data_IF_225341394202
#
_entry.id   IF_225341394202
#
_cell.length_a   1.000
_cell.length_b   1.000
_cell.length_c   1.000
_cell.angle_alpha   90.00
_cell.angle_beta   90.00
_cell.angle_gamma   90.00
#
_symmetry.space_group_name_H-M   'P 1'
#
loop_
_entity.id
_entity.type
_entity.pdbx_description
1 polymer ?
#
# COMPACT_ATOMS: atom_id res chain seq x y z
N UNK A 1 -15.27 -35.40 30.24
CA UNK A 1 -16.16 -35.37 29.73
C UNK A 1 -16.92 -34.05 29.61
N UNK A 2 -17.91 -33.66 30.89
CA UNK A 2 -18.17 -32.05 30.65
C UNK A 2 -17.19 -31.25 30.40
N UNK A 3 -16.12 -31.05 30.97
CA UNK A 3 -14.98 -29.72 31.10
C UNK A 3 -15.02 -29.47 29.16
N UNK A 4 -14.38 -30.93 28.87
CA UNK A 4 -14.11 -31.04 27.33
C UNK A 4 -15.11 -30.12 26.61
N UNK A 5 -16.04 -30.55 26.89
CA UNK A 5 -17.51 -30.33 25.98
C UNK A 5 -17.39 -28.71 26.48
N UNK A 6 -17.53 -27.94 27.41
CA UNK A 6 -17.21 -26.72 27.89
C UNK A 6 -15.94 -26.18 27.07
N UNK A 7 -14.97 -26.41 27.21
CA UNK A 7 -13.90 -25.31 26.70
C UNK A 7 -14.09 -25.67 25.21
N UNK A 8 -14.48 -26.71 24.23
CA UNK A 8 -14.78 -27.07 22.65
C UNK A 8 -15.55 -25.88 22.37
N UNK A 9 -16.73 -25.83 23.38
CA UNK A 9 -17.67 -24.91 22.62
C UNK A 9 -17.45 -23.45 23.14
N UNK A 10 -16.82 -23.20 24.04
CA UNK A 10 -16.04 -21.55 24.29
C UNK A 10 -15.56 -21.31 22.79
N UNK A 11 -14.70 -21.99 22.98
CA UNK A 11 -13.53 -22.13 21.69
C UNK A 11 -14.16 -21.80 20.05
N UNK A 12 -15.37 -22.66 20.31
CA UNK A 12 -15.88 -22.68 18.67
C UNK A 12 -16.69 -21.58 18.67
N UNK A 13 -17.33 -20.96 19.75
CA UNK A 13 -18.19 -19.21 20.10
C UNK A 13 -17.46 -18.50 19.76
N UNK A 14 -15.64 -18.29 20.33
CA UNK A 14 -15.32 -17.34 19.75
C UNK A 14 -14.23 -16.99 18.46
N UNK A 15 -14.11 -17.97 17.99
CA UNK A 15 -14.05 -18.50 16.13
C UNK A 15 -15.15 -17.50 15.37
N UNK A 16 -16.30 -18.00 15.78
CA UNK A 16 -17.35 -17.33 15.25
C UNK A 16 -17.70 -15.75 15.45
N UNK A 17 -17.03 -15.38 15.79
CA UNK A 17 -17.18 -13.55 16.16
C UNK A 17 -15.88 -12.71 15.84
N UNK A 18 -14.84 -13.68 15.28
CA UNK A 18 -13.33 -13.31 15.02
C UNK A 18 -13.66 -12.62 13.37
N UNK A 19 -14.61 -11.78 13.03
CA UNK A 19 -14.79 -11.53 11.44
C UNK A 19 -13.34 -10.55 11.29
N UNK A 20 -12.53 -11.31 10.89
CA UNK A 20 -11.00 -10.18 10.08
C UNK A 20 -12.05 -9.77 8.94
N UNK A 21 -11.97 -8.59 9.05
CA UNK A 21 -12.15 -7.15 8.15
C UNK A 21 -11.10 -7.36 7.38
N UNK A 22 -11.15 -7.29 6.23
CA UNK A 22 -10.39 -7.15 5.34
C UNK A 22 -10.66 -5.58 4.72
N UNK A 23 -9.59 -5.00 4.62
CA UNK A 23 -9.69 -3.65 4.32
C UNK A 23 -9.95 -3.73 2.81
N UNK A 24 -10.50 -2.47 2.61
CA UNK A 24 -11.64 -2.49 1.50
C UNK A 24 -10.56 -2.07 0.39
N UNK A 25 -10.44 -3.23 -0.70
CA UNK A 25 -9.29 -2.83 -1.87
C UNK A 25 -10.19 -1.80 -2.82
N UNK A 26 -9.74 -0.46 -2.89
CA UNK A 26 -10.17 0.48 -4.02
C UNK A 26 -10.18 -0.06 -5.23
N UNK A 27 -11.29 -1.07 -5.34
CA UNK A 27 -11.47 -1.10 -6.57
C UNK A 27 -12.55 -0.07 -7.51
N UNK A 28 -11.81 1.10 -8.29
CA UNK A 28 -12.42 1.93 -8.90
C UNK A 28 -12.72 3.25 -8.35
N UNK A 29 -13.11 3.88 -6.69
CA UNK A 29 -13.60 4.71 -6.98
C UNK A 29 -12.11 5.65 -7.33
N UNK A 30 -12.28 6.69 -8.13
CA UNK A 30 -11.65 7.70 -8.87
C UNK A 30 -11.32 8.45 -7.58
N UNK A 31 -10.03 8.78 -7.34
CA UNK A 31 -9.41 9.84 -6.28
C UNK A 31 -9.76 11.41 -6.31
N UNK A 32 -10.81 11.39 -5.34
CA UNK A 32 -10.92 13.23 -5.97
C UNK A 32 -9.64 13.93 -5.87
N UNK A 33 -8.87 14.47 -7.21
CA UNK A 33 -7.90 15.13 -7.26
C UNK A 33 -8.36 16.59 -6.32
N UNK A 34 -7.14 16.37 -5.44
CA UNK A 34 -7.75 17.79 -4.52
C UNK A 34 -6.82 18.75 -5.07
N UNK A 35 -7.53 19.71 -6.15
CA UNK A 35 -7.18 20.80 -6.51
C UNK A 35 -6.73 21.61 -5.49
N UNK A 36 -5.20 21.76 -5.66
CA UNK A 36 -4.38 22.83 -5.11
C UNK A 36 -4.78 24.28 -4.63
N UNK A 37 -5.79 24.13 -3.41
CA UNK A 37 -5.93 25.80 -2.70
C UNK A 37 -5.11 26.92 -3.21
N UNK A 38 -4.99 28.09 -3.94
CA UNK A 38 -4.10 28.99 -4.62
C UNK A 38 -3.11 29.18 -3.24
N UNK A 39 -2.17 28.66 -3.89
CA UNK A 39 -1.21 28.80 -2.16
C UNK A 39 -0.53 27.86 -1.64
N UNK A 40 -1.04 26.37 -1.66
CA UNK A 40 -0.19 24.90 -1.07
C UNK A 40 0.93 24.98 -1.84
N UNK A 41 1.77 24.03 -1.00
CA UNK A 41 3.03 23.53 -1.92
C UNK A 41 2.24 22.58 -2.63
N UNK A 42 2.47 23.14 -4.59
CA UNK A 42 2.29 21.92 -5.42
C UNK A 42 2.76 20.74 -5.66
N UNK A 43 2.86 19.32 -4.99
CA UNK A 43 3.60 18.64 -6.03
C UNK A 43 3.03 18.57 -6.75
N UNK A 44 4.71 17.95 -7.34
CA UNK A 44 5.29 17.97 -8.61
C UNK A 44 4.43 16.78 -9.58
N UNK A 45 4.25 16.07 -8.50
CA UNK A 45 3.40 14.58 -9.16
C UNK A 45 1.75 14.81 -9.77
N UNK A 46 1.88 15.17 -10.73
CA UNK A 46 0.75 15.25 -11.42
C UNK A 46 -0.03 14.25 -11.47
N UNK A 47 -1.05 13.75 -10.36
CA UNK A 47 -1.44 12.60 -9.86
C UNK A 47 -2.26 11.65 -10.90
N UNK A 48 -1.92 11.76 -12.46
CA UNK A 48 -2.00 10.72 -13.70
C UNK A 48 -1.48 9.83 -13.74
N UNK A 49 -1.10 9.08 -12.42
CA UNK A 49 0.01 7.68 -12.73
C UNK A 49 -1.22 6.87 -11.94
N UNK A 50 -1.67 5.33 -12.43
CA UNK A 50 -1.70 4.25 -11.73
C UNK A 50 -0.93 3.46 -11.24
N UNK A 51 -1.34 2.98 -10.10
CA UNK A 51 -0.11 1.88 -9.18
C UNK A 51 -0.66 0.52 -8.90
N UNK A 52 -0.04 -0.16 -9.58
CA UNK A 52 -0.90 -1.65 -9.55
C UNK A 52 0.84 -2.32 -8.90
N UNK A 53 -0.10 -3.95 -8.31
CA UNK A 53 0.76 -4.83 -7.62
C UNK A 53 1.02 -5.94 -8.15
N UNK A 54 2.01 -6.06 -8.77
CA UNK A 54 2.23 -7.89 -9.38
C UNK A 54 2.13 -9.22 -8.24
N UNK A 55 1.84 -10.29 -8.61
CA UNK A 55 2.13 -11.27 -8.32
C UNK A 55 3.46 -11.30 -6.89
N UNK A 56 4.36 -10.34 -7.00
CA UNK A 56 5.72 -10.80 -6.50
C UNK A 56 5.74 -9.46 -5.69
N UNK A 57 5.02 -8.50 -5.59
CA UNK A 57 4.64 -7.40 -4.97
C UNK A 57 5.39 -6.30 -5.33
N UNK A 58 5.69 -6.40 -6.41
CA UNK A 58 6.60 -5.42 -7.41
C UNK A 58 5.42 -4.45 -7.35
N UNK A 59 5.77 -2.60 -7.66
CA UNK A 59 4.98 -1.55 -7.91
C UNK A 59 4.73 -1.65 -9.43
N UNK A 60 4.14 -1.42 -10.46
CA UNK A 60 3.88 -1.35 -11.20
C UNK A 60 3.12 -0.07 -11.90
N UNK A 61 4.02 0.73 -12.18
CA UNK A 61 3.63 2.19 -12.08
C UNK A 61 2.63 2.45 -13.59
N UNK A 62 1.94 3.04 -14.10
CA UNK A 62 0.90 3.11 -15.25
C UNK A 62 0.68 4.32 -15.28
N UNK A 63 0.69 4.94 -16.84
CA UNK A 63 0.08 5.80 -17.30
C UNK A 63 -1.72 5.91 -17.31
N UNK A 64 -2.43 6.57 -16.41
CA UNK A 64 -3.82 6.81 -16.15
C UNK A 64 -4.77 6.80 -17.74
N UNK A 65 -3.82 7.81 -18.18
CA UNK A 65 -4.81 7.82 -19.88
C UNK A 65 -4.80 7.16 -20.94
N UNK A 66 -3.55 6.21 -20.85
CA UNK A 66 -2.99 5.35 -21.45
C UNK A 66 -3.08 4.01 -21.30
N UNK A 67 -2.53 3.71 -20.03
CA UNK A 67 -3.05 2.07 -19.59
C UNK A 67 -1.38 1.75 -19.99
N UNK A 68 -0.68 2.15 -20.23
CA UNK A 68 0.82 1.83 -20.80
C UNK A 68 2.16 1.89 -19.21
N UNK A 69 2.73 0.91 -18.96
CA UNK A 69 3.35 0.80 -17.75
C UNK A 69 4.68 1.47 -18.41
N UNK A 70 4.83 2.47 -17.36
CA UNK A 70 6.27 3.56 -17.02
C UNK A 70 7.46 2.97 -16.60
N UNK A 71 6.99 2.12 -15.77
CA UNK A 71 8.03 1.37 -14.59
C UNK A 71 7.58 0.59 -13.73
N UNK A 72 8.73 -0.31 -13.46
CA UNK A 72 8.29 -1.62 -12.81
C UNK A 72 9.32 -1.11 -11.29
N UNK A 73 8.72 -1.12 -10.48
CA UNK A 73 10.16 -1.03 -9.24
C UNK A 73 9.24 -2.13 -8.21
N UNK A 74 11.10 -2.94 -8.07
CA UNK A 74 10.75 -3.56 -6.51
C UNK A 74 10.14 -3.60 -5.59
N UNK A 75 9.85 -4.31 -4.41
CA UNK A 75 9.27 -4.08 -3.25
C UNK A 75 9.94 -3.40 -2.63
N UNK A 76 9.86 -2.18 -2.11
CA UNK A 76 10.63 -1.46 -1.25
C UNK A 76 10.53 -2.09 0.19
N UNK A 77 11.59 -2.88 0.61
CA UNK A 77 12.07 -2.83 1.91
C UNK A 77 12.09 -1.40 2.59
N UNK A 78 11.67 -1.37 3.78
CA UNK A 78 12.36 -0.51 4.69
C UNK A 78 13.88 -0.09 4.71
N UNK A 79 14.51 -0.84 5.03
CA UNK A 79 15.91 -1.20 4.82
C UNK A 79 16.60 -0.35 3.50
N UNK A 80 15.89 -0.75 2.23
CA UNK A 80 16.43 0.11 1.53
C UNK A 80 16.56 1.09 1.19
N UNK A 81 15.52 1.75 1.57
CA UNK A 81 14.97 3.30 1.81
C UNK A 81 15.80 4.36 2.69
N UNK A 82 16.41 3.81 3.82
CA UNK A 82 17.30 4.07 4.56
C UNK A 82 18.87 3.79 3.92
N UNK A 83 18.92 2.90 3.23
CA UNK A 83 20.09 2.45 2.86
C UNK A 83 20.41 3.91 1.69
N UNK A 84 19.54 4.24 0.70
CA UNK A 84 19.53 4.68 -0.12
C UNK A 84 19.58 6.35 0.56
N UNK A 85 19.02 6.73 1.37
CA UNK A 85 19.14 8.13 2.04
C UNK A 85 20.53 8.18 2.88
N UNK A 86 20.78 7.43 3.38
CA UNK A 86 22.18 7.21 3.40
C UNK A 86 23.48 7.69 2.75
N UNK A 87 23.45 6.77 1.77
CA UNK A 87 24.23 7.04 0.41
C UNK A 87 24.23 8.60 -0.13
N UNK A 88 22.95 8.65 -0.59
CA UNK A 88 22.56 10.55 -1.08
C UNK A 88 23.54 11.12 -0.19
N UNK A 89 23.23 11.15 1.08
CA UNK A 89 24.01 12.17 1.85
C UNK A 89 25.39 11.95 2.18
N UNK A 90 26.01 10.91 1.63
CA UNK A 90 27.65 10.60 1.87
C UNK A 90 27.96 11.33 0.47
N UNK A 91 27.31 11.60 -0.62
CA UNK A 91 27.32 12.26 -2.15
C UNK A 91 27.28 13.67 -1.93
N UNK A 92 26.16 13.83 -1.16
CA UNK A 92 26.04 15.30 -1.11
C UNK A 92 27.22 16.47 -0.12
N UNK A 93 28.42 15.02 0.94
CA UNK A 93 29.06 15.87 1.89
C UNK A 93 30.37 15.58 1.34
N UNK A 94 30.48 15.30 0.18
CA UNK A 94 31.52 14.77 -0.28
C UNK A 94 32.18 15.89 -1.26
#
# INVERSE_FOLDING_TARGET
>A
MLRTIFTLSALVAGLVFSNAFAAPTHDGAAQPVRAAESGGILLAQDGNLDIYYDARGNRVIVDADTGKVIAIQPPQTRLDRRALRRETRMRELG
#
